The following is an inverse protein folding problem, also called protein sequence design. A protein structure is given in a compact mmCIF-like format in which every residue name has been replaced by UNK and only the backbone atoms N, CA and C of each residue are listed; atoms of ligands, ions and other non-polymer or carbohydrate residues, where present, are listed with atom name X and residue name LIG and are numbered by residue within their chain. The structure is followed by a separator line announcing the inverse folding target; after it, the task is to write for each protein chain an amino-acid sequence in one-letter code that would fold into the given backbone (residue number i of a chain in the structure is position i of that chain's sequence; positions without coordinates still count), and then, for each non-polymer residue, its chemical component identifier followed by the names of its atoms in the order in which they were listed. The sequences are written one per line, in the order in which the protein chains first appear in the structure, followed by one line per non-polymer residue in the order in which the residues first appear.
data_IF_766145967504
#
_entry.id   IF_766145967504
#
_cell.length_a   1.000
_cell.length_b   1.000
_cell.length_c   1.000
_cell.angle_alpha   90.00
_cell.angle_beta   90.00
_cell.angle_gamma   90.00
#
_symmetry.space_group_name_H-M   'P 1'
#
loop_
_entity.id
_entity.type
_entity.pdbx_description
1 polymer ?
#
# COMPACT_ATOMS: atom_id res chain seq x y z
N UNK A 1 -77.12 -12.56 -13.80
CA UNK A 1 -76.13 -11.35 -13.28
C UNK A 1 -75.40 -12.26 -12.86
N UNK A 2 -73.68 -11.92 -12.73
CA UNK A 2 -72.79 -11.18 -12.00
C UNK A 2 -71.61 -11.02 -12.75
N UNK A 3 -70.97 -10.42 -12.72
CA UNK A 3 -69.37 -9.32 -13.39
C UNK A 3 -68.40 -10.12 -12.75
N UNK A 4 -67.28 -10.08 -13.80
CA UNK A 4 -65.79 -10.33 -13.47
C UNK A 4 -65.24 -10.26 -12.00
N UNK A 5 -63.99 -11.14 -12.07
CA UNK A 5 -63.02 -10.39 -12.26
C UNK A 5 -61.97 -11.40 -12.53
N UNK A 6 -61.08 -10.91 -13.58
CA UNK A 6 -59.72 -11.84 -13.79
C UNK A 6 -58.31 -10.68 -13.18
N UNK A 7 -57.88 -11.63 -12.09
CA UNK A 7 -57.02 -11.31 -11.03
C UNK A 7 -55.90 -11.34 -11.51
N UNK A 8 -54.90 -10.70 -12.28
CA UNK A 8 -53.69 -10.89 -13.13
C UNK A 8 -53.18 -9.86 -11.76
N UNK A 9 -52.19 -11.33 -10.99
CA UNK A 9 -51.06 -11.05 -10.38
C UNK A 9 -50.24 -10.54 -10.67
N UNK A 10 -50.13 -9.10 -10.68
CA UNK A 10 -48.33 -8.67 -11.19
C UNK A 10 -47.67 -8.53 -10.22
N UNK A 11 -46.97 -9.22 -10.41
CA UNK A 11 -45.56 -9.29 -9.55
C UNK A 11 -44.54 -8.42 -10.32
N UNK A 12 -44.34 -7.42 -9.27
CA UNK A 12 -43.43 -6.31 -9.50
C UNK A 12 -42.22 -6.78 -8.69
N UNK A 13 -41.28 -7.81 -8.72
CA UNK A 13 -39.82 -7.87 -8.62
C UNK A 13 -39.23 -6.88 -8.17
N UNK A 14 -38.83 -6.10 -7.03
CA UNK A 14 -37.88 -5.01 -7.08
C UNK A 14 -36.56 -5.49 -6.96
N UNK A 15 -36.00 -6.00 -7.57
CA UNK A 15 -34.79 -6.23 -7.80
C UNK A 15 -33.47 -5.33 -7.20
N UNK A 16 -33.32 -5.24 -6.08
CA UNK A 16 -32.75 -4.55 -5.43
C UNK A 16 -31.20 -4.74 -6.09
N UNK A 17 -30.42 -4.00 -6.72
CA UNK A 17 -29.13 -3.87 -7.31
C UNK A 17 -28.41 -3.47 -5.98
N UNK A 18 -28.10 -4.38 -4.75
CA UNK A 18 -26.98 -3.81 -4.01
C UNK A 18 -25.93 -4.05 -4.90
N UNK A 19 -25.17 -2.51 -5.27
CA UNK A 19 -24.32 -2.22 -6.13
C UNK A 19 -23.28 -2.73 -4.97
N UNK A 20 -22.07 -3.55 -5.24
CA UNK A 20 -20.96 -3.43 -4.61
C UNK A 20 -20.36 -2.57 -5.03
N UNK A 21 -20.15 -1.47 -4.30
CA UNK A 21 -19.12 -0.24 -4.66
C UNK A 21 -18.36 -0.12 -3.49
N UNK A 22 -18.25 -1.13 -2.49
CA UNK A 22 -17.36 -1.14 -1.37
C UNK A 22 -16.03 -1.55 -1.52
N UNK A 23 -16.03 -1.96 -2.73
CA UNK A 23 -14.17 -2.49 -2.56
C UNK A 23 -13.64 -1.00 -2.80
N UNK A 24 -13.84 0.00 -4.20
CA UNK A 24 -12.56 1.29 -4.29
C UNK A 24 -12.44 2.06 -3.41
N UNK A 25 -13.09 2.11 -2.41
CA UNK A 25 -13.37 3.05 -1.25
C UNK A 25 -12.46 1.90 0.28
N UNK A 26 -11.88 0.76 -0.31
CA UNK A 26 -11.12 0.47 0.58
C UNK A 26 -9.60 0.57 0.78
N UNK A 27 -8.84 0.74 2.18
CA UNK A 27 -7.54 0.63 1.72
C UNK A 27 -6.64 -0.34 1.90
N UNK A 28 -7.15 -1.70 1.78
CA UNK A 28 -6.74 -2.84 1.04
C UNK A 28 -6.21 -2.66 -0.80
N UNK A 29 -5.77 -3.49 -0.85
CA UNK A 29 -5.10 -3.41 -2.37
C UNK A 29 -3.67 -3.25 -2.53
N UNK A 30 -3.20 -2.56 -3.34
CA UNK A 30 -1.96 -2.28 -4.08
C UNK A 30 -1.21 -0.59 -4.38
N UNK A 31 -0.87 -0.23 -3.81
CA UNK A 31 -0.49 1.38 -3.78
C UNK A 31 0.96 1.69 -4.62
N UNK A 32 1.22 2.92 -5.36
CA UNK A 32 2.45 3.26 -5.71
C UNK A 32 2.68 4.38 -4.75
N UNK A 33 3.97 4.12 -4.25
CA UNK A 33 4.14 5.12 -3.03
C UNK A 33 5.47 6.18 -4.15
N UNK A 34 5.49 7.36 -4.18
CA UNK A 34 6.71 8.27 -4.81
C UNK A 34 7.00 8.75 -3.75
N UNK A 35 8.26 9.62 -3.67
CA UNK A 35 8.98 11.01 -2.86
C UNK A 35 8.19 12.06 -3.30
N UNK A 36 7.80 13.03 -2.62
CA UNK A 36 6.85 14.11 -3.42
C UNK A 36 8.11 15.07 -3.86
N UNK A 37 8.95 15.21 -3.45
CA UNK A 37 9.95 16.18 -4.12
C UNK A 37 10.37 15.76 -5.53
N UNK A 38 10.95 14.80 -5.60
CA UNK A 38 11.29 13.98 -6.90
C UNK A 38 10.41 13.21 -7.84
N UNK A 39 8.87 13.46 -7.49
CA UNK A 39 8.44 12.44 -7.78
C UNK A 39 8.76 11.15 -8.41
N UNK A 40 9.82 10.81 -7.58
CA UNK A 40 10.61 9.28 -8.16
C UNK A 40 9.83 8.26 -6.92
N UNK A 41 9.43 7.26 -7.89
CA UNK A 41 8.68 6.16 -7.23
C UNK A 41 9.35 5.04 -5.96
N UNK A 42 9.24 5.07 -5.01
CA UNK A 42 9.56 4.62 -3.67
C UNK A 42 9.58 3.20 -3.80
N UNK A 43 8.35 2.92 -4.01
CA UNK A 43 7.67 1.35 -3.45
C UNK A 43 6.74 0.63 -4.07
N UNK A 44 6.06 -0.43 -4.47
CA UNK A 44 4.85 -0.57 -4.22
C UNK A 44 4.44 -1.27 -2.48
N UNK A 45 3.32 -0.77 -2.65
CA UNK A 45 2.90 -1.36 -0.99
C UNK A 45 1.60 -2.05 -1.16
N UNK A 46 1.93 -3.46 -0.37
CA UNK A 46 0.54 -4.15 -0.60
C UNK A 46 -0.08 -4.08 0.68
N UNK A 47 -1.44 -3.36 0.83
CA UNK A 47 -2.37 -3.43 1.98
C UNK A 47 -3.42 -4.47 1.95
N UNK A 48 -3.49 -5.50 3.34
CA UNK A 48 -4.65 -6.33 3.57
C UNK A 48 -5.13 -6.23 4.91
N UNK A 49 -5.99 -6.77 5.07
CA UNK A 49 -6.53 -7.12 5.96
C UNK A 49 -5.69 -8.36 7.03
N UNK A 50 -5.44 -8.51 8.37
CA UNK A 50 -5.07 -9.22 9.15
C UNK A 50 -5.89 -10.22 9.28
N UNK A 51 -5.95 -11.38 10.45
CA UNK A 51 -6.78 -12.59 10.32
C UNK A 51 -8.06 -11.96 11.66
N UNK A 52 -7.88 -10.51 12.26
CA UNK A 52 -8.34 -9.91 13.06
C UNK A 52 -9.01 -8.57 12.36
N UNK A 53 -9.06 -8.87 11.00
CA UNK A 53 -9.84 -7.65 10.14
C UNK A 53 -9.39 -6.21 10.45
N UNK A 54 -7.96 -6.35 10.92
CA UNK A 54 -7.39 -4.85 11.06
C UNK A 54 -6.70 -4.65 9.43
N UNK A 55 -6.03 -3.02 9.51
CA UNK A 55 -4.87 -3.30 8.02
C UNK A 55 -3.97 -3.50 8.46
N UNK A 56 -3.06 -3.62 7.70
CA UNK A 56 -1.65 -4.46 7.79
C UNK A 56 -1.07 -3.85 5.93
N UNK A 57 0.01 -3.66 6.40
CA UNK A 57 0.42 -3.31 4.77
C UNK A 57 2.36 -3.74 4.75
N UNK A 58 2.62 -4.61 3.97
CA UNK A 58 4.46 -4.96 3.50
C UNK A 58 4.59 -3.98 2.49
N UNK A 59 5.96 -3.99 2.12
CA UNK A 59 6.81 -3.78 1.18
C UNK A 59 6.73 -4.64 -0.50
N UNK A 60 5.78 -4.57 -1.38
CA UNK A 60 5.32 -5.53 -2.32
C UNK A 60 6.82 -5.98 -3.38
N UNK A 61 7.15 -4.50 -3.69
CA UNK A 61 8.43 -4.77 -3.96
C UNK A 61 8.86 -3.09 -4.04
N UNK A 62 10.52 -3.45 -3.66
CA UNK A 62 11.23 -1.33 -3.51
C UNK A 62 11.80 -1.22 -4.60
N UNK A 63 11.68 -0.29 -5.23
CA UNK A 63 11.65 0.36 -6.49
C UNK A 63 12.64 1.58 -6.64
N UNK A 64 13.21 2.49 -5.45
CA UNK A 64 14.62 3.39 -5.17
C UNK A 64 14.32 3.87 -3.85
N UNK A 65 15.45 4.48 -3.60
CA UNK A 65 15.73 5.28 -2.07
C UNK A 65 15.56 6.73 -3.02
N UNK A 66 15.48 7.56 -1.94
CA UNK A 66 15.70 9.13 -1.81
C UNK A 66 16.28 9.63 -1.27
N UNK A 67 17.61 10.00 -1.02
CA UNK A 67 18.13 10.99 0.30
C UNK A 67 18.94 11.81 -0.14
N UNK A 68 18.63 13.12 0.05
CA UNK A 68 18.83 14.89 -0.01
C UNK A 68 18.46 14.78 -1.65
N UNK A 69 17.41 14.27 -2.18
CA UNK A 69 16.87 14.42 -3.49
C UNK A 69 17.92 13.82 -4.75
N UNK A 70 18.86 12.94 -3.96
CA UNK A 70 19.03 11.99 -4.66
C UNK A 70 18.70 10.31 -5.02
N UNK A 71 18.72 9.93 -6.29
CA UNK A 71 18.11 8.76 -6.27
C UNK A 71 19.29 7.44 -6.61
N UNK A 72 18.66 6.53 -5.18
CA UNK A 72 19.87 5.46 -5.36
C UNK A 72 18.88 4.48 -5.49
N UNK A 73 19.45 3.10 -5.62
CA UNK A 73 19.12 1.49 -4.94
C UNK A 73 18.39 1.50 -4.20
N UNK A 74 17.24 0.95 -3.93
CA UNK A 74 16.68 0.22 -2.90
C UNK A 74 17.52 -0.43 -1.83
N UNK A 75 16.63 -0.30 -0.59
CA UNK A 75 18.26 -1.75 0.03
C UNK A 75 17.36 -3.16 0.41
N UNK A 76 17.89 -3.42 0.43
CA UNK A 76 17.66 -5.32 0.14
C UNK A 76 17.34 -5.69 1.96
N UNK A 77 18.16 -5.39 2.97
CA UNK A 77 18.00 -5.67 4.00
C UNK A 77 17.28 -4.51 4.74
N UNK A 78 16.52 -5.13 5.91
CA UNK A 78 16.02 -3.74 7.26
C UNK A 78 17.39 -3.88 8.13
N UNK A 79 18.67 -3.37 7.85
CA UNK A 79 19.86 -3.75 9.19
C UNK A 79 19.66 -3.02 10.24
N UNK A 80 18.60 -2.08 10.24
CA UNK A 80 18.32 -1.20 11.58
C UNK A 80 17.16 -1.50 11.94
N UNK A 81 16.80 -2.18 11.34
CA UNK A 81 15.45 -2.85 11.96
C UNK A 81 15.79 -3.21 13.67
N UNK A 82 15.40 -3.29 14.71
CA UNK A 82 15.11 -3.65 15.95
C UNK A 82 14.00 -5.25 16.35
N UNK A 83 14.11 -5.07 17.91
CA UNK A 83 12.81 -5.71 17.91
C UNK A 83 12.13 -4.80 18.85
N UNK A 84 10.80 -4.77 18.85
CA UNK A 84 10.44 -3.79 19.94
C UNK A 84 8.77 -4.56 20.12
N UNK A 85 8.18 -3.27 21.03
CA UNK A 85 6.59 -3.52 20.94
C UNK A 85 5.82 -2.20 20.59
N UNK A 86 5.36 -2.30 19.25
CA UNK A 86 4.51 -1.12 18.27
C UNK A 86 3.10 -0.88 18.78
N UNK A 87 3.14 -0.35 20.51
CA UNK A 87 1.93 0.08 20.56
C UNK A 87 0.92 -1.50 20.71
N UNK A 88 1.26 -2.46 21.15
CA UNK A 88 0.82 -4.22 21.59
C UNK A 88 1.35 -5.30 20.32
N UNK A 89 1.52 -4.44 19.18
CA UNK A 89 2.34 -4.77 18.14
C UNK A 89 3.58 -5.26 18.33
N UNK A 90 3.96 -7.04 18.92
CA UNK A 90 5.39 -7.31 18.64
C UNK A 90 6.30 -7.31 17.47
N UNK A 91 7.42 -7.09 17.09
CA UNK A 91 8.06 -7.49 16.00
C UNK A 91 9.48 -7.64 17.01
N UNK A 92 10.29 -9.20 15.76
CA UNK A 92 11.61 -8.79 15.89
C UNK A 92 12.27 -9.28 14.68
N UNK A 93 12.64 -7.99 14.61
CA UNK A 93 13.89 -7.85 13.22
C UNK A 93 15.24 -7.30 12.89
N UNK A 94 15.34 -7.97 14.78
CA UNK A 94 16.77 -7.72 15.14
C UNK A 94 18.00 -8.68 14.46
N UNK A 95 17.61 -9.33 13.72
CA UNK A 95 18.68 -10.24 12.52
C UNK A 95 19.71 -9.50 11.57
N UNK A 96 18.62 -7.92 11.33
CA UNK A 96 19.19 -7.76 10.39
C UNK A 96 19.12 -8.14 8.94
N UNK A 97 18.16 -9.03 8.53
CA UNK A 97 18.81 -10.22 7.30
C UNK A 97 17.05 -10.27 7.11
N UNK A 98 15.84 -9.83 7.54
CA UNK A 98 14.66 -9.33 6.65
C UNK A 98 14.53 -8.53 5.44
N UNK A 99 14.33 -8.82 4.34
CA UNK A 99 14.63 -8.85 3.35
C UNK A 99 13.50 -7.64 3.36
N UNK A 100 13.63 -6.18 2.54
CA UNK A 100 12.73 -4.95 2.64
C UNK A 100 11.85 -5.62 1.46
N UNK A 101 11.74 -5.94 0.85
CA UNK A 101 10.81 -6.58 -0.43
C UNK A 101 9.88 -7.77 0.55
N UNK A 102 8.39 -7.68 0.86
CA UNK A 102 8.17 -8.33 1.98
C UNK A 102 8.33 -8.34 3.13
N UNK A 103 8.79 -7.01 3.59
CA UNK A 103 8.51 -6.71 4.98
C UNK A 103 7.85 -5.96 5.60
N UNK A 104 6.59 -6.83 6.05
CA UNK A 104 5.61 -6.07 6.81
C UNK A 104 5.89 -4.76 7.94
N UNK A 105 5.16 -3.53 7.44
CA UNK A 105 5.73 -2.37 8.13
C UNK A 105 4.71 -1.70 8.88
N UNK A 106 3.48 -1.92 8.52
CA UNK A 106 2.28 -1.49 9.10
C UNK A 106 1.38 -2.30 9.84
N UNK A 107 1.13 -2.15 11.09
CA UNK A 107 0.23 -3.36 11.64
C UNK A 107 -1.17 -2.88 12.63
N UNK A 108 -2.08 -3.76 12.52
CA UNK A 108 -2.90 -3.77 13.19
C UNK A 108 -3.64 -2.31 13.52
N UNK A 109 -3.65 -1.48 12.30
CA UNK A 109 -4.84 -0.21 12.01
C UNK A 109 -6.50 -0.65 12.05
N UNK A 110 -6.91 -0.01 12.89
CA UNK A 110 -8.03 -0.63 13.14
C UNK A 110 -9.42 0.61 12.54
N UNK A 111 -10.05 -0.28 11.53
CA UNK A 111 -10.95 0.73 10.37
C UNK A 111 -12.01 1.33 12.07
N UNK A 112 -11.71 2.87 11.41
CA UNK A 112 -12.82 3.54 12.80
C UNK A 112 -14.20 3.56 12.13
N UNK A 113 -15.35 3.66 12.79
CA UNK A 113 -16.38 3.74 12.56
C UNK A 113 -17.22 4.93 12.27
N UNK A 114 -16.54 6.41 12.18
CA UNK A 114 -16.86 7.50 11.46
C UNK A 114 -17.78 7.67 10.12
N UNK A 115 -18.35 8.34 10.08
CA UNK A 115 -19.59 8.50 8.67
C UNK A 115 -18.27 8.79 7.62
N UNK A 116 -19.06 8.65 6.15
CA UNK A 116 -17.79 8.60 5.24
C UNK A 116 -18.60 9.94 4.20
N UNK A 117 -17.85 10.73 3.67
CA UNK A 117 -17.88 11.49 2.29
C UNK A 117 -18.16 10.63 1.19
N UNK A 118 -18.80 11.22 0.63
CA UNK A 118 -19.09 10.37 -0.97
C UNK A 118 -17.87 10.28 -1.78
N UNK A 119 -16.61 10.63 -1.66
CA UNK A 119 -15.57 10.57 -2.25
C UNK A 119 -14.59 10.02 -1.30
N UNK A 120 -14.50 9.41 -0.09
CA UNK A 120 -13.99 9.53 0.71
C UNK A 120 -13.92 8.14 1.39
N UNK A 121 -13.21 7.18 1.82
CA UNK A 121 -13.25 5.43 2.40
C UNK A 121 -13.48 5.79 3.78
N UNK A 122 -13.52 5.06 4.57
CA UNK A 122 -13.30 4.82 6.30
C UNK A 122 -11.96 5.26 6.44
N UNK A 123 -11.96 5.55 7.54
CA UNK A 123 -10.71 6.34 8.21
C UNK A 123 -10.12 5.04 9.26
N UNK A 124 -8.52 4.43 8.97
CA UNK A 124 -8.18 3.84 9.52
C UNK A 124 -7.22 4.72 10.94
N UNK A 125 -7.42 3.92 11.93
CA UNK A 125 -6.27 4.70 13.01
C UNK A 125 -6.20 3.51 14.05
N UNK A 126 -5.30 3.95 14.98
CA UNK A 126 -4.85 3.15 16.18
C UNK A 126 -3.64 1.90 15.72
N UNK A 127 -3.28 2.15 14.78
CA UNK A 127 -2.12 1.12 14.36
C UNK A 127 -0.29 2.00 14.63
N UNK A 128 -0.18 0.74 14.33
CA UNK A 128 1.91 1.07 13.92
C UNK A 128 2.37 1.50 12.71
N UNK A 129 3.23 1.87 12.13
CA UNK A 129 4.03 1.92 11.33
C UNK A 129 5.91 1.77 11.65
N UNK A 130 6.46 1.05 11.29
CA UNK A 130 7.81 1.23 11.04
C UNK A 130 8.18 1.46 10.12
N UNK A 131 9.56 2.70 10.24
CA UNK A 131 10.24 3.50 9.37
C UNK A 131 11.85 2.62 9.02
N UNK A 132 11.38 1.80 8.04
CA UNK A 132 12.81 0.05 7.92
C UNK A 132 14.60 1.40 7.61
N UNK A 133 14.27 2.51 7.83
CA UNK A 133 15.55 3.70 7.33
C UNK A 133 16.01 3.62 9.01
N UNK A 134 15.09 4.03 10.31
CA UNK A 134 15.64 4.19 11.58
C UNK A 134 15.57 3.29 12.56
N UNK A 135 14.61 2.09 12.19
CA UNK A 135 14.14 0.75 12.98
C UNK A 135 13.51 1.86 13.82
N UNK A 136 12.80 2.85 13.53
CA UNK A 136 11.54 3.21 14.70
C UNK A 136 10.33 3.25 14.30
N UNK A 137 9.32 3.17 15.06
CA UNK A 137 7.91 2.68 14.74
C UNK A 137 7.44 4.53 15.42
N UNK A 138 6.07 4.26 14.59
CA UNK A 138 5.10 5.74 14.45
C UNK A 138 3.95 5.63 14.81
N UNK A 139 2.68 5.98 15.50
CA UNK A 139 1.29 5.59 15.37
C UNK A 139 0.98 5.93 13.54
N UNK A 140 0.13 5.22 13.14
CA UNK A 140 -0.40 5.66 11.57
C UNK A 140 -1.88 5.61 11.77
N UNK A 141 -2.38 6.56 10.74
CA UNK A 141 -3.49 6.78 10.62
C UNK A 141 -3.85 6.72 9.01
N UNK A 142 -4.64 6.12 8.43
CA UNK A 142 -5.03 6.26 7.03
C UNK A 142 -6.12 6.23 6.30
N UNK A 143 -6.33 7.04 5.06
CA UNK A 143 -7.72 7.09 4.65
C UNK A 143 -7.69 7.25 3.02
N UNK A 144 -8.53 6.58 2.25
CA UNK A 144 -8.38 6.47 0.94
C UNK A 144 -9.50 7.92 0.65
N UNK A 145 -9.30 8.52 -0.59
CA UNK A 145 -9.66 9.85 -0.94
C UNK A 145 -9.36 10.21 -2.41
N UNK A 146 -10.16 10.85 -3.31
CA UNK A 146 -10.04 10.61 -4.61
C UNK A 146 -10.83 9.72 -5.29
N UNK A 147 -11.88 9.27 -4.43
CA UNK A 147 -12.88 7.97 -4.83
C UNK A 147 -12.40 6.68 -4.78
N UNK A 148 -10.90 6.82 -3.79
CA UNK A 148 -10.26 5.40 -3.75
C UNK A 148 -9.14 5.68 -4.71
N UNK A 149 -8.67 6.72 -5.57
CA UNK A 149 -7.83 6.28 -6.35
C UNK A 149 -6.04 6.81 -5.53
N UNK A 150 -6.07 7.28 -4.50
CA UNK A 150 -5.52 7.65 -3.96
C UNK A 150 -5.51 7.03 -2.34
N UNK A 151 -4.12 6.59 -1.57
CA UNK A 151 -4.75 6.55 0.03
C UNK A 151 -3.48 7.92 0.97
N UNK A 152 -4.11 8.69 1.53
CA UNK A 152 -3.46 9.58 2.75
C UNK A 152 -2.81 8.66 3.72
N UNK A 153 -1.85 8.64 3.83
CA UNK A 153 -1.27 7.79 5.33
C UNK A 153 -0.19 9.08 6.07
N UNK A 154 -0.42 9.03 7.18
CA UNK A 154 0.09 9.83 8.35
C UNK A 154 1.01 8.99 9.48
N UNK A 155 2.30 9.00 9.36
CA UNK A 155 3.39 8.76 10.59
C UNK A 155 3.37 9.56 11.20
N UNK A 156 3.25 9.12 12.75
CA UNK A 156 3.17 10.21 13.42
C UNK A 156 3.90 9.98 15.09
N UNK A 157 4.21 11.13 15.91
CA UNK A 157 4.68 11.00 17.33
C UNK A 157 4.06 12.08 17.89
N UNK A 158 2.97 12.22 19.00
CA UNK A 158 2.53 13.45 19.53
C UNK A 158 2.08 14.12 17.82
N UNK A 159 2.29 15.66 18.10
CA UNK A 159 1.79 16.76 17.30
C UNK A 159 2.76 16.59 15.58
N UNK A 160 3.97 16.09 15.83
CA UNK A 160 4.76 15.76 14.98
C UNK A 160 4.47 14.24 13.86
N UNK A 161 4.22 14.64 12.88
CA UNK A 161 4.60 13.57 11.84
C UNK A 161 4.97 13.75 10.67
N UNK A 162 4.61 12.64 9.38
CA UNK A 162 5.10 13.09 8.08
C UNK A 162 3.80 12.56 7.48
N UNK A 163 3.39 12.93 6.25
CA UNK A 163 2.22 12.81 5.68
C UNK A 163 2.59 12.58 4.31
N UNK A 164 2.15 11.73 3.80
CA UNK A 164 2.22 10.26 2.34
C UNK A 164 1.11 10.66 1.62
N UNK A 165 0.78 10.54 0.16
CA UNK A 165 0.02 9.99 -0.51
C UNK A 165 0.66 9.20 -1.75
N UNK A 166 -0.61 7.96 -1.56
CA UNK A 166 0.46 6.64 -2.42
C UNK A 166 -1.18 6.71 -3.43
N UNK A 167 -0.62 5.94 -5.00
CA UNK A 167 -1.88 5.98 -5.85
C UNK A 167 -2.29 4.76 -5.78
N UNK A 168 -3.39 4.24 -6.16
CA UNK A 168 -3.76 3.01 -6.51
C UNK A 168 -3.14 2.28 -7.70
N UNK A 169 -2.76 1.09 -7.61
CA UNK A 169 -2.36 0.59 -8.75
C UNK A 169 -3.05 -0.72 -8.45
N UNK A 170 -3.39 -1.80 -9.99
CA UNK A 170 -3.99 -2.95 -9.79
C UNK A 170 -3.43 -4.12 -9.32
N UNK A 171 -3.50 -5.14 -9.20
CA UNK A 171 -2.95 -6.21 -8.79
C UNK A 171 -1.89 -7.31 -9.52
N UNK A 172 -2.54 -6.96 -10.91
CA UNK A 172 -2.16 -7.41 -12.08
C UNK A 172 -0.89 -6.49 -12.54
N UNK A 173 -1.18 -5.01 -12.30
CA UNK A 173 -0.03 -4.46 -12.60
C UNK A 173 1.06 -4.51 -11.65
N UNK A 174 0.84 -4.48 -9.87
CA UNK A 174 1.94 -4.53 -9.09
C UNK A 174 2.80 -5.72 -9.41
N UNK A 175 1.56 -6.90 -10.12
CA UNK A 175 3.06 -8.16 -10.01
C UNK A 175 3.61 -8.11 -11.06
N UNK A 176 3.57 -7.61 -12.00
CA UNK A 176 4.59 -7.03 -13.48
C UNK A 176 5.49 -5.96 -13.52
N UNK A 177 5.29 -5.09 -11.90
CA UNK A 177 6.09 -4.55 -11.49
C UNK A 177 7.50 -5.27 -11.03
N UNK A 178 6.78 -6.10 -9.98
CA UNK A 178 7.79 -6.85 -9.43
C UNK A 178 8.58 -8.08 -9.72
N UNK A 179 8.16 -8.39 -10.99
CA UNK A 179 8.46 -9.15 -12.32
C UNK A 179 9.72 -8.59 -12.71
N UNK A 180 9.80 -7.29 -13.05
CA UNK A 180 10.28 -6.14 -13.82
C UNK A 180 11.64 -5.87 -12.82
N UNK A 181 11.10 -4.95 -11.65
CA UNK A 181 11.96 -4.42 -11.35
C UNK A 181 12.10 -4.69 -9.51
N UNK A 182 11.75 -6.02 -9.19
CA UNK A 182 11.42 -6.73 -7.73
C UNK A 182 12.79 -7.27 -7.40
N UNK A 183 13.59 -7.70 -6.10
CA UNK A 183 13.97 -8.12 -5.64
C UNK A 183 14.04 -9.87 -5.93
N UNK A 184 15.46 -10.28 -6.88
CA UNK A 184 15.09 -11.88 -7.55
C UNK A 184 15.92 -12.68 -6.38
N UNK A 185 15.22 -14.34 -6.50
CA UNK A 185 15.86 -14.92 -5.63
C UNK A 185 17.23 -15.21 -5.16
N UNK A 186 18.16 -14.54 -5.60
CA UNK A 186 19.46 -14.62 -4.83
C UNK A 186 19.91 -13.11 -4.62
N UNK A 187 18.57 -12.41 -4.32
CA UNK A 187 18.68 -11.34 -3.55
C UNK A 187 19.92 -9.64 -4.48
N UNK A 188 19.68 -10.07 -5.67
CA UNK A 188 20.00 -8.62 -6.51
C UNK A 188 18.82 -8.02 -7.20
N UNK A 189 18.81 -7.24 -7.54
CA UNK A 189 18.04 -6.60 -8.19
C UNK A 189 18.57 -6.63 -9.72
N UNK A 190 17.13 -6.34 -10.56
CA UNK A 190 17.21 -6.96 -12.10
C UNK A 190 18.39 -6.43 -12.59
N UNK A 191 18.91 -4.46 -12.22
CA UNK A 191 19.94 -4.24 -12.93
C UNK A 191 20.76 -3.49 -12.08
N UNK A 192 21.21 -4.54 -11.10
CA UNK A 192 22.75 -4.68 -10.48
C UNK A 192 23.49 -5.82 -10.93
N UNK A 193 24.67 -6.04 -10.41
CA UNK A 193 25.30 -7.29 -10.62
C UNK A 193 25.46 -7.54 -9.42
N UNK A 194 25.97 -8.74 -9.23
CA UNK A 194 26.24 -9.72 -7.84
C UNK A 194 26.37 -8.55 -6.62
N UNK A 195 27.24 -7.77 -6.73
CA UNK A 195 27.83 -6.90 -6.14
C UNK A 195 27.39 -5.66 -5.82
N UNK A 196 25.88 -5.78 -5.98
CA UNK A 196 25.31 -4.19 -5.84
C UNK A 196 25.37 -3.59 -6.80
N UNK A 197 25.75 -3.29 -7.40
CA UNK A 197 26.10 -2.05 -8.77
C UNK A 197 25.34 -2.25 -9.95
N UNK A 198 24.61 -1.06 -9.85
CA UNK A 198 23.34 -0.95 -11.53
C UNK A 198 24.68 -0.89 -12.77
N UNK A 199 24.12 -2.17 -13.45
CA UNK A 199 24.89 -2.11 -14.48
C UNK A 199 23.78 -2.18 -15.86
N UNK A 200 22.70 -2.17 -15.50
CA UNK A 200 21.80 -1.53 -16.29
C UNK A 200 20.49 -0.18 -15.65
N UNK A 201 21.60 1.10 -15.99
CA UNK A 201 20.68 2.18 -15.74
C UNK A 201 19.72 2.43 -16.31
N UNK A 202 19.58 1.52 -17.47
CA UNK A 202 18.16 2.06 -18.42
C UNK A 202 16.87 1.59 -17.35
N UNK A 203 16.65 0.21 -17.05
CA UNK A 203 16.06 -0.24 -16.32
C UNK A 203 15.79 0.16 -15.27
N UNK A 204 16.83 0.49 -14.29
CA UNK A 204 16.76 1.26 -13.22
C UNK A 204 15.87 2.70 -12.95
N UNK A 205 16.34 3.43 -14.27
CA UNK A 205 15.78 4.32 -14.69
C UNK A 205 14.17 4.26 -15.03
N UNK A 206 14.03 3.68 -15.55
CA UNK A 206 12.68 2.62 -15.67
C UNK A 206 11.50 2.76 -14.24
N UNK A 207 12.35 2.02 -13.78
CA UNK A 207 11.92 1.57 -12.58
C UNK A 207 11.39 2.69 -11.00
N UNK A 208 12.37 3.47 -11.19
CA UNK A 208 12.48 4.68 -10.72
C UNK A 208 11.37 6.08 -10.73
N UNK A 209 11.17 5.31 -12.39
CA UNK A 209 10.67 7.30 -12.95
C UNK A 209 9.58 6.61 -14.12
N UNK A 210 8.80 5.61 -14.10
CA UNK A 210 8.02 5.34 -15.32
C UNK A 210 6.85 6.08 -14.46
N UNK A 211 5.71 6.59 -14.88
CA UNK A 211 4.71 6.49 -14.60
C UNK A 211 3.38 5.48 -14.42
N UNK A 212 3.62 4.74 -13.89
CA UNK A 212 2.98 3.20 -13.51
C UNK A 212 1.40 3.28 -13.39
N UNK A 213 0.77 4.83 -13.45
CA UNK A 213 -0.59 4.84 -13.40
C UNK A 213 -1.18 5.38 -14.46
N UNK A 214 -0.30 6.21 -15.72
CA UNK A 214 -0.68 6.48 -16.95
C UNK A 214 -0.71 5.39 -17.72
N UNK A 215 0.76 4.58 -17.52
CA UNK A 215 1.71 4.14 -19.17
C UNK A 215 1.67 2.75 -17.55
N UNK A 216 0.95 1.90 -17.59
CA UNK A 216 1.05 0.38 -17.12
C UNK A 216 2.17 -0.45 -17.97
N UNK A 217 2.60 -1.76 -17.18
CA UNK A 217 3.29 -2.79 -17.66
C UNK A 217 2.79 -3.46 -18.70
#
# INVERSE_FOLDING_TARGET
MMKKILSIFSVVVLISFSYASSDKLAATGYWLQKDKDTNTNVSVIHAYNNDDGNLNAEVFVPLSNVDDGKVHEPIIYCENCGKGDAYGHKYDYSSGKEKYQGLEFVWDVKKSSKDKATDKGPVYEKGSVLNPHDGKYYHVKAQTIDSGKKVYVRAFWGMFGKDEYWERISKSEAKKIRKKCGLTKDNVYPYEDKDGKVNNPKLFKECSTRDFIKDPI
#
